data_IF_027963096699
#
_entry.id   IF_027963096699
#
_cell.length_a   1.000
_cell.length_b   1.000
_cell.length_c   1.000
_cell.angle_alpha   90.00
_cell.angle_beta   90.00
_cell.angle_gamma   90.00
#
_symmetry.space_group_name_H-M   'P 1'
#
loop_
_entity.id
_entity.type
_entity.pdbx_description
1 polymer ?
#
# COMPACT_ATOMS: atom_id res chain seq x y z
N UNK A 1 22.10 -6.07 -9.09
CA UNK A 1 22.26 -5.58 -7.98
C UNK A 1 22.39 -6.44 -6.97
N UNK A 2 23.30 -5.96 -6.09
CA UNK A 2 23.53 -6.97 -4.87
C UNK A 2 22.11 -7.66 -4.30
N UNK A 3 21.75 -8.93 -4.26
CA UNK A 3 20.42 -8.94 -3.67
C UNK A 3 21.03 -9.98 -2.05
N UNK A 4 20.62 -8.61 -1.10
CA UNK A 4 20.76 -9.62 0.10
C UNK A 4 19.92 -10.29 0.73
N UNK A 5 20.49 -11.07 1.66
CA UNK A 5 19.69 -12.19 2.37
C UNK A 5 18.44 -11.16 3.52
N UNK A 6 18.71 -9.68 3.80
CA UNK A 6 17.79 -9.71 4.93
C UNK A 6 16.66 -8.84 3.87
N UNK A 7 17.11 -8.57 3.02
CA UNK A 7 15.81 -7.70 2.56
C UNK A 7 14.85 -8.93 1.95
N UNK A 8 15.11 -9.98 1.08
CA UNK A 8 14.57 -11.41 1.33
C UNK A 8 13.30 -11.89 2.01
N UNK A 9 14.57 -11.50 3.15
CA UNK A 9 13.07 -12.00 4.83
C UNK A 9 12.24 -10.87 4.75
N UNK A 10 12.01 -9.52 4.87
CA UNK A 10 11.38 -8.62 4.48
C UNK A 10 9.98 -9.08 4.03
N UNK A 11 11.21 -8.69 2.62
CA UNK A 11 9.54 -9.51 1.17
C UNK A 11 9.08 -10.53 1.88
N UNK A 12 9.61 -11.76 2.09
CA UNK A 12 8.49 -13.16 2.44
C UNK A 12 8.01 -12.58 3.79
N UNK A 13 8.03 -11.57 4.80
CA UNK A 13 7.16 -11.59 5.64
C UNK A 13 6.28 -10.54 5.24
N UNK A 14 6.48 -9.82 3.88
CA UNK A 14 5.43 -8.83 3.59
C UNK A 14 4.32 -9.78 2.58
N UNK A 15 4.99 -11.00 2.03
CA UNK A 15 3.97 -12.35 1.28
C UNK A 15 3.44 -12.45 2.12
N UNK A 16 3.80 -12.95 3.33
CA UNK A 16 2.80 -13.48 4.54
C UNK A 16 2.11 -12.74 5.17
N UNK A 17 1.74 -11.22 5.18
CA UNK A 17 0.64 -10.59 5.16
C UNK A 17 -0.33 -10.48 4.69
N UNK A 18 0.32 -10.26 3.73
CA UNK A 18 -0.90 -10.18 2.18
C UNK A 18 -1.37 -11.57 1.95
N UNK A 19 -0.89 -12.48 1.98
CA UNK A 19 -1.65 -14.06 1.94
C UNK A 19 -2.61 -14.07 3.50
N UNK A 20 -2.43 -13.51 4.55
CA UNK A 20 -3.52 -13.19 5.87
C UNK A 20 -4.26 -12.45 5.41
N UNK A 21 -3.86 -11.41 4.85
CA UNK A 21 -5.19 -10.57 4.43
C UNK A 21 -6.08 -11.25 3.26
N UNK A 22 -5.51 -12.15 2.47
CA UNK A 22 -6.45 -12.64 1.29
C UNK A 22 -6.97 -13.77 2.03
N UNK A 23 -6.31 -14.73 2.76
CA UNK A 23 -7.21 -15.56 3.78
C UNK A 23 -8.49 -14.93 4.75
N UNK A 24 -8.16 -13.40 4.83
CA UNK A 24 -9.50 -12.69 6.12
C UNK A 24 -10.46 -12.25 4.86
N UNK A 25 -9.68 -11.57 3.47
CA UNK A 25 -10.86 -11.53 2.31
C UNK A 25 -11.69 -12.64 2.26
N UNK A 26 -11.06 -14.12 1.81
CA UNK A 26 -11.84 -15.46 1.06
C UNK A 26 -12.78 -15.59 2.48
N UNK A 27 -12.26 -15.56 3.77
CA UNK A 27 -13.37 -15.98 4.77
C UNK A 27 -14.70 -14.91 4.94
N UNK A 28 -14.61 -13.74 4.50
CA UNK A 28 -15.39 -12.61 4.60
C UNK A 28 -16.15 -12.44 3.10
N UNK A 29 -15.54 -13.19 2.21
CA UNK A 29 -16.33 -13.65 0.80
C UNK A 29 -16.44 -12.41 -0.21
N UNK A 30 -15.05 -11.68 0.15
CA UNK A 30 -14.55 -10.67 -0.84
C UNK A 30 -13.70 -10.97 -1.84
N UNK A 31 -13.70 -9.85 -2.99
CA UNK A 31 -13.34 -10.57 -3.92
C UNK A 31 -11.46 -10.10 -4.01
N UNK A 32 -10.83 -11.21 -4.37
CA UNK A 32 -9.26 -10.99 -4.06
C UNK A 32 -8.27 -10.60 -5.58
N UNK A 33 -9.01 -10.63 -6.53
CA UNK A 33 -8.62 -11.17 -7.85
C UNK A 33 -6.86 -9.90 -7.66
N UNK A 34 -6.88 -8.50 -6.73
CA UNK A 34 -6.03 -7.89 -7.31
C UNK A 34 -5.00 -8.56 -6.10
N UNK A 35 -5.54 -8.94 -5.00
CA UNK A 35 -4.24 -9.24 -4.46
C UNK A 35 -3.95 -10.30 -4.78
N UNK A 36 -4.27 -11.18 -5.52
CA UNK A 36 -3.74 -12.46 -5.85
C UNK A 36 -2.87 -11.84 -7.09
N UNK A 37 -2.74 -10.90 -7.95
CA UNK A 37 -1.67 -10.52 -8.99
C UNK A 37 -0.29 -10.44 -8.48
N UNK A 38 -0.83 -9.20 -6.84
CA UNK A 38 0.07 -8.62 -6.48
C UNK A 38 1.02 -10.09 -5.55
N UNK A 39 0.36 -11.14 -4.89
CA UNK A 39 1.15 -11.78 -4.35
C UNK A 39 2.05 -12.70 -5.19
N UNK A 40 1.37 -13.37 -6.65
CA UNK A 40 1.63 -13.67 -7.85
C UNK A 40 3.63 -13.06 -8.01
N UNK A 41 3.43 -11.81 -8.39
CA UNK A 41 4.50 -10.76 -8.44
C UNK A 41 5.31 -10.89 -7.54
N UNK A 42 4.86 -10.30 -6.51
CA UNK A 42 6.14 -10.95 -5.08
C UNK A 42 6.76 -12.13 -4.70
N UNK A 43 5.87 -12.95 -5.35
CA UNK A 43 6.92 -14.04 -5.04
C UNK A 43 7.13 -14.40 -6.04
N UNK A 44 6.90 -14.33 -7.25
CA UNK A 44 8.47 -14.10 -8.34
C UNK A 44 9.26 -13.40 -7.96
N UNK A 45 9.03 -12.28 -7.60
CA UNK A 45 10.61 -11.60 -7.04
C UNK A 45 11.42 -12.13 -5.96
N UNK A 46 10.85 -12.73 -5.15
CA UNK A 46 11.10 -13.47 -3.79
C UNK A 46 12.05 -14.68 -4.87
N UNK A 47 11.41 -15.56 -5.46
CA UNK A 47 11.91 -16.86 -6.35
C UNK A 47 13.32 -16.09 -7.46
N UNK A 48 13.23 -14.92 -7.97
CA UNK A 48 14.26 -14.48 -8.69
C UNK A 48 15.37 -14.12 -7.77
N UNK A 49 14.80 -13.55 -6.49
CA UNK A 49 15.80 -12.89 -5.19
C UNK A 49 16.66 -13.87 -4.97
N UNK A 50 16.01 -15.32 -4.84
CA UNK A 50 17.11 -16.15 -3.82
C UNK A 50 17.61 -16.78 -5.29
N UNK A 51 17.23 -17.04 -6.63
CA UNK A 51 18.02 -17.44 -6.91
C UNK A 51 19.31 -16.74 -7.93
N UNK A 52 18.62 -15.34 -7.62
CA UNK A 52 20.29 -14.40 -7.96
C UNK A 52 21.35 -15.04 -6.66
N UNK A 53 20.48 -14.95 -5.38
CA UNK A 53 21.68 -15.07 -4.07
C UNK A 53 22.67 -16.28 -4.36
N UNK A 54 21.79 -17.74 -4.53
CA UNK A 54 22.33 -19.23 -5.22
C UNK A 54 23.88 -18.31 -6.23
N UNK A 55 23.13 -17.94 -7.10
CA UNK A 55 24.51 -17.90 -8.56
C UNK A 55 25.44 -16.76 -7.60
N UNK A 56 25.07 -15.85 -6.47
CA UNK A 56 26.49 -15.13 -5.96
C UNK A 56 27.08 -15.89 -5.07
N UNK A 57 26.86 -17.01 -4.29
CA UNK A 57 27.11 -18.26 -3.55
C UNK A 57 28.33 -18.88 -4.28
N UNK A 58 27.73 -19.43 -5.60
CA UNK A 58 28.23 -20.15 -6.43
C UNK A 58 29.69 -19.33 -7.02
N UNK A 59 29.46 -18.09 -7.32
CA UNK A 59 30.51 -17.12 -7.73
C UNK A 59 31.53 -16.90 -6.48
N UNK A 60 31.40 -16.66 -5.60
CA UNK A 60 31.34 -16.10 -4.15
C UNK A 60 31.68 -16.98 -2.86
N UNK A 61 32.05 -18.04 -2.13
CA UNK A 61 31.44 -18.26 -1.30
C UNK A 61 31.83 -17.61 0.00
N UNK A 62 30.30 -17.21 0.29
CA UNK A 62 29.67 -16.13 0.80
C UNK A 62 28.93 -17.83 2.38
N UNK A 63 29.75 -17.74 3.75
CA UNK A 63 28.74 -18.43 4.57
C UNK A 63 27.45 -18.21 5.26
N UNK A 64 27.79 -16.83 5.30
CA UNK A 64 26.68 -15.94 5.92
C UNK A 64 25.21 -16.49 5.04
N UNK A 65 25.51 -16.10 3.75
CA UNK A 65 24.17 -16.03 2.29
C UNK A 65 23.90 -17.91 2.45
N UNK A 66 25.30 -18.43 2.57
CA UNK A 66 24.83 -19.99 2.31
C UNK A 66 24.17 -20.59 3.87
N UNK A 67 24.15 -20.15 4.87
CA UNK A 67 23.50 -20.50 5.99
C UNK A 67 21.97 -20.28 6.08
N UNK A 68 21.83 -19.04 5.16
CA UNK A 68 20.17 -18.47 5.55
C UNK A 68 19.56 -18.92 4.28
N UNK A 69 19.48 -19.10 2.93
CA UNK A 69 19.60 -19.96 1.71
C UNK A 69 18.78 -20.71 2.29
N UNK A 70 18.70 -22.06 2.60
CA UNK A 70 18.02 -23.12 3.15
C UNK A 70 16.42 -22.62 3.62
N UNK A 71 16.83 -21.26 4.53
CA UNK A 71 15.56 -21.11 5.32
C UNK A 71 14.79 -20.22 4.35
N UNK A 72 15.30 -19.64 3.34
CA UNK A 72 14.81 -18.79 2.24
C UNK A 72 13.80 -19.27 1.44
N UNK A 73 14.05 -20.50 1.04
CA UNK A 73 13.77 -21.57 -0.09
C UNK A 73 12.63 -22.52 1.08
N UNK A 74 12.63 -22.78 2.53
CA UNK A 74 11.56 -23.54 2.89
C UNK A 74 10.70 -22.03 3.05
N UNK A 75 10.38 -21.34 3.24
CA UNK A 75 9.89 -19.98 3.49
C UNK A 75 9.27 -20.06 1.76
N UNK A 76 10.21 -19.77 0.80
CA UNK A 76 9.08 -19.73 -0.16
C UNK A 76 8.62 -21.21 -0.25
N UNK A 77 8.53 -21.65 -0.17
CA UNK A 77 8.00 -23.35 -0.85
C UNK A 77 6.37 -23.55 -0.01
N UNK A 78 6.56 -22.91 1.60
CA UNK A 78 5.79 -22.76 2.39
C UNK A 78 4.44 -21.52 1.65
N UNK A 79 5.08 -20.58 1.71
CA UNK A 79 4.23 -19.10 0.90
C UNK A 79 3.25 -19.10 -0.24
N UNK A 80 4.39 -20.24 -1.19
CA UNK A 80 3.65 -20.55 -2.47
C UNK A 80 2.60 -21.84 -2.45
N UNK A 81 2.85 -22.83 -1.28
CA UNK A 81 1.61 -23.72 -0.76
C UNK A 81 0.64 -23.02 -0.45
N UNK A 82 0.45 -22.17 0.46
CA UNK A 82 -0.60 -21.20 0.56
C UNK A 82 -1.09 -20.59 -0.12
N UNK A 83 -0.40 -19.85 -1.16
CA UNK A 83 -0.74 -18.82 -2.34
C UNK A 83 -1.58 -20.04 -3.31
N UNK A 84 -0.92 -20.96 -3.43
CA UNK A 84 -1.46 -21.91 -4.79
C UNK A 84 -2.80 -23.03 -3.76
N UNK A 85 -3.98 -22.70 -4.35
CA UNK A 85 -5.57 -23.30 -3.49
C UNK A 85 -4.78 -24.77 -3.83
N UNK A 86 -4.62 -25.76 -3.05
CA UNK A 86 -4.78 -26.89 -3.08
C UNK A 86 -6.27 -28.12 -3.58
N UNK A 87 -5.56 -27.92 -5.85
CA UNK A 87 -6.67 -28.63 -6.20
C UNK A 87 -7.41 -27.57 -7.68
N UNK A 88 -6.76 -27.08 -8.47
CA UNK A 88 -8.28 -26.56 -9.49
C UNK A 88 -9.46 -27.80 -9.66
N UNK A 89 -9.21 -28.94 -9.48
CA UNK A 89 -10.47 -30.01 -9.24
C UNK A 89 -11.38 -29.55 -8.25
N UNK A 90 -11.20 -28.98 -7.43
CA UNK A 90 -12.19 -28.29 -6.58
C UNK A 90 -12.85 -26.95 -6.35
N UNK A 91 -12.14 -26.10 -7.36
CA UNK A 91 -12.41 -24.96 -8.14
C UNK A 91 -13.73 -24.83 -8.58
N UNK A 92 -14.15 -25.97 -9.54
CA UNK A 92 -15.75 -25.74 -10.08
C UNK A 92 -16.81 -25.56 -8.81
N UNK A 93 -16.45 -26.21 -7.68
CA UNK A 93 -17.89 -26.16 -6.71
C UNK A 93 -17.63 -25.57 -5.61
N UNK A 94 -17.37 -24.22 -5.25
CA UNK A 94 -17.66 -23.09 -4.70
C UNK A 94 -18.19 -21.43 -5.38
N UNK A 95 -19.06 -22.35 -6.37
CA UNK A 95 -20.31 -21.60 -6.38
C UNK A 95 -21.06 -22.43 -5.50
N UNK A 96 -21.81 -21.53 -3.82
CA UNK A 96 -22.91 -22.07 -3.29
C UNK A 96 -24.23 -22.36 -4.46
N UNK A 97 -24.89 -23.25 -4.36
CA UNK A 97 -25.99 -23.19 -5.12
C UNK A 97 -26.60 -22.11 -4.95
N UNK A 98 -26.73 -21.27 -5.95
CA UNK A 98 -27.58 -19.91 -5.66
C UNK A 98 -29.24 -21.09 -6.20
N UNK A 99 -29.58 -20.74 -5.00
CA UNK A 99 -31.52 -21.76 -4.86
C UNK A 99 -32.19 -21.30 -6.44
N UNK A 100 -32.05 -22.21 -6.98
CA UNK A 100 -32.66 -22.15 -8.47
C UNK A 100 -33.58 -22.31 -8.38
N UNK A 101 -34.69 -22.39 -7.84
CA UNK A 101 -35.74 -22.25 -7.23
C UNK A 101 -36.08 -21.26 -5.80
N UNK A 102 -36.92 -20.06 -6.36
CA UNK A 102 -37.58 -19.41 -5.23
C UNK A 102 -38.38 -20.54 -3.91
N UNK A 103 -38.34 -20.18 -2.68
CA UNK A 103 -39.17 -20.85 -1.46
C UNK A 103 -40.14 -20.38 -1.12
N UNK A 104 -41.27 -19.60 -2.34
CA UNK A 104 -42.02 -19.33 -2.57
C UNK A 104 -42.64 -19.05 -3.63
N UNK A 105 -43.58 -19.73 -4.54
CA UNK A 105 -43.99 -19.85 -5.98
C UNK A 105 -44.32 -18.67 -6.23
N UNK A 106 -45.01 -17.81 -6.02
CA UNK A 106 -45.25 -16.00 -5.91
C UNK A 106 -44.51 -14.95 -6.43
N UNK A 107 -43.59 -15.74 -6.09
CA UNK A 107 -42.09 -14.90 -6.51
C UNK A 107 -40.83 -15.14 -7.13
N UNK A 108 -41.78 -16.10 -8.25
CA UNK A 108 -41.16 -16.91 -9.63
C UNK A 108 -41.12 -15.66 -10.33
N UNK A 109 -42.28 -14.56 -10.64
CA UNK A 109 -41.26 -13.53 -11.59
C UNK A 109 -40.68 -12.50 -11.43
N UNK A 110 -40.08 -12.39 -10.00
CA UNK A 110 -39.00 -11.03 -9.74
C UNK A 110 -37.64 -12.24 -9.46
N UNK A 111 -37.60 -13.69 -8.94
CA UNK A 111 -36.68 -14.12 -9.38
C UNK A 111 -36.30 -14.48 -10.59
N UNK A 112 -36.94 -14.40 -12.27
CA UNK A 112 -36.57 -14.49 -13.37
C UNK A 112 -35.90 -13.21 -13.60
N UNK A 113 -36.84 -11.84 -12.84
CA UNK A 113 -36.22 -10.49 -13.55
C UNK A 113 -34.86 -10.10 -13.05
N UNK A 114 -34.38 -10.60 -11.86
CA UNK A 114 -33.08 -10.26 -11.31
C UNK A 114 -32.09 -11.37 -12.05
N UNK A 115 -32.30 -12.52 -12.52
CA UNK A 115 -31.14 -13.42 -13.14
C UNK A 115 -30.73 -13.12 -14.20
N UNK A 116 -31.91 -11.73 -14.85
CA UNK A 116 -31.25 -11.15 -16.65
C UNK A 116 -30.65 -9.79 -15.96
N UNK A 117 -30.64 -8.97 -14.61
CA UNK A 117 -29.99 -8.25 -14.77
C UNK A 117 -28.58 -7.95 -14.55
N UNK A 118 -27.89 -7.40 -15.46
CA UNK A 118 -26.19 -7.71 -15.34
C UNK A 118 -25.96 -6.35 -14.19
N UNK A 119 -25.39 -6.87 -12.64
CA UNK A 119 -25.04 -6.39 -11.90
C UNK A 119 -24.18 -5.21 -11.75
N UNK A 120 -25.04 -3.93 -11.73
CA UNK A 120 -24.60 -2.47 -11.60
C UNK A 120 -24.36 -2.32 -10.07
N UNK A 121 -22.91 -2.82 -10.27
CA UNK A 121 -22.31 -2.46 -8.39
C UNK A 121 -22.68 -1.46 -7.58
N UNK A 122 -23.63 -1.50 -6.43
CA UNK A 122 -23.25 -0.59 -5.56
C UNK A 122 -23.82 -1.63 -4.12
N UNK A 123 -22.29 -0.89 -3.42
CA UNK A 123 -21.94 -0.80 -2.46
C UNK A 123 -21.86 -1.62 -1.29
N UNK A 124 -20.72 -1.72 -0.59
CA UNK A 124 -20.45 -2.52 0.33
C UNK A 124 -19.38 -1.94 1.43
N UNK A 125 -19.76 -0.95 2.33
CA UNK A 125 -18.81 -0.09 3.22
C UNK A 125 -17.60 -0.93 4.31
N UNK A 126 -16.87 -0.60 4.06
CA UNK A 126 -15.30 -0.87 4.98
C UNK A 126 -15.20 0.44 5.34
N UNK A 127 -15.49 0.43 6.94
CA UNK A 127 -14.76 1.77 8.05
C UNK A 127 -13.47 0.68 8.49
N UNK A 128 -12.37 1.46 8.04
CA UNK A 128 -11.05 1.03 9.22
C UNK A 128 -10.60 2.62 9.42
N UNK A 129 -10.30 3.45 10.32
CA UNK A 129 -9.68 3.49 11.23
C UNK A 129 -7.92 4.24 11.71
N UNK A 130 -8.32 5.18 12.54
CA UNK A 130 -6.59 4.95 13.53
C UNK A 130 -7.57 6.10 14.53
N UNK A 131 -6.75 5.44 16.06
CA UNK A 131 -6.82 6.01 16.78
C UNK A 131 -5.35 7.24 16.96
N UNK A 132 -5.22 8.43 17.22
CA UNK A 132 -4.43 9.52 17.30
C UNK A 132 -4.67 8.99 19.09
N UNK A 133 -3.56 8.50 19.74
CA UNK A 133 -3.11 8.26 20.84
C UNK A 133 -2.01 9.67 20.55
N UNK A 134 -2.24 11.34 20.66
CA UNK A 134 -1.37 12.31 20.70
C UNK A 134 -1.99 13.33 21.93
N UNK A 135 -1.81 13.09 23.24
CA UNK A 135 -1.83 14.20 24.26
C UNK A 135 -0.49 15.84 23.51
N UNK A 136 -1.69 16.45 23.55
CA UNK A 136 -1.38 17.50 23.32
C UNK A 136 -2.09 18.85 24.09
N UNK A 137 -2.43 19.13 25.19
CA UNK A 137 -3.39 20.04 25.66
C UNK A 137 -3.04 21.15 25.51
N UNK A 138 -3.83 22.17 24.88
CA UNK A 138 -4.43 23.80 24.98
C UNK A 138 -4.07 23.81 23.82
N UNK A 139 -5.37 24.36 22.97
CA UNK A 139 -6.46 25.80 22.47
C UNK A 139 -7.08 25.64 21.43
N UNK A 140 -7.19 24.66 20.72
CA UNK A 140 -8.39 24.81 19.74
C UNK A 140 -9.72 23.30 20.05
N UNK A 141 -10.44 23.69 21.22
CA UNK A 141 -11.61 22.71 21.45
C UNK A 141 -12.47 23.04 21.30
N UNK A 142 -12.84 24.44 21.01
CA UNK A 142 -13.72 24.84 20.50
C UNK A 142 -14.51 24.48 18.63
N UNK A 143 -13.71 24.53 18.14
CA UNK A 143 -13.48 24.00 16.55
C UNK A 143 -13.78 22.92 16.35
N UNK A 144 -12.77 21.73 17.35
CA UNK A 144 -13.10 20.40 17.21
C UNK A 144 -14.40 19.91 18.26
N UNK A 145 -14.91 19.95 18.97
CA UNK A 145 -16.49 19.92 19.78
C UNK A 145 -17.42 20.28 18.27
N UNK A 146 -17.11 21.03 17.48
CA UNK A 146 -18.71 21.41 16.15
C UNK A 146 -18.38 19.91 15.56
N UNK A 147 -17.33 19.16 15.27
CA UNK A 147 -16.62 18.13 14.42
C UNK A 147 -17.56 16.93 15.18
N UNK A 148 -17.83 16.25 16.36
CA UNK A 148 -17.94 15.75 17.06
C UNK A 148 -18.95 15.68 17.94
N UNK A 149 -20.58 16.24 17.62
CA UNK A 149 -21.56 16.66 18.50
C UNK A 149 -22.28 15.87 19.67
N UNK A 150 -21.38 14.47 19.53
CA UNK A 150 -21.72 13.33 20.74
C UNK A 150 -20.67 13.23 21.84
N UNK A 151 -20.96 13.64 23.25
CA UNK A 151 -20.58 13.34 24.08
C UNK A 151 -20.86 11.96 24.72
N UNK A 152 -20.57 10.67 25.64
CA UNK A 152 -21.23 9.89 26.57
C UNK A 152 -21.93 10.20 27.58
N UNK A 153 -20.92 11.36 27.87
CA UNK A 153 -21.71 12.58 28.99
C UNK A 153 -22.12 13.79 28.63
N UNK A 154 -23.20 13.94 28.26
CA UNK A 154 -23.70 15.63 28.36
C UNK A 154 -23.90 16.56 29.66
N UNK A 155 -23.35 17.50 29.90
CA UNK A 155 -23.46 18.47 31.07
C UNK A 155 -24.65 18.38 31.50
N UNK A 156 -25.25 18.35 32.97
CA UNK A 156 -26.21 18.32 32.88
C UNK A 156 -27.29 19.59 32.79
N UNK A 157 -27.02 20.40 32.03
CA UNK A 157 -27.79 21.57 31.87
C UNK A 157 -27.95 21.43 30.13
N UNK A 158 -27.60 20.43 29.57
CA UNK A 158 -27.74 20.16 28.67
C UNK A 158 -29.36 19.67 28.05
N UNK A 159 -29.85 19.21 29.07
CA UNK A 159 -31.16 18.70 29.33
C UNK A 159 -32.07 19.22 29.43
N UNK A 160 -33.10 19.81 28.38
CA UNK A 160 -34.13 21.20 28.41
C UNK A 160 -34.93 20.34 29.55
N UNK A 161 -35.42 21.71 30.40
CA UNK A 161 -36.27 21.73 31.74
C UNK A 161 -37.16 20.86 31.21
N UNK A 162 -37.95 19.53 31.42
CA UNK A 162 -39.22 19.59 31.02
C UNK A 162 -40.34 19.05 31.78
N UNK A 163 -39.95 19.67 33.15
CA UNK A 163 -40.56 19.27 34.18
C UNK A 163 -42.00 20.15 34.12
N UNK A 164 -41.82 21.08 33.19
CA UNK A 164 -43.01 22.17 33.46
C UNK A 164 -44.07 21.98 31.90
N UNK A 165 -43.46 20.94 31.01
CA UNK A 165 -44.29 20.97 29.75
C UNK A 165 -45.48 19.30 29.90
N UNK A 166 -46.93 20.06 29.09
CA UNK A 166 -47.86 18.75 28.81
C UNK A 166 -47.02 17.22 28.41
N UNK A 167 -47.96 16.71 28.49
CA UNK A 167 -47.41 15.30 27.71
C UNK A 167 -47.33 15.46 26.01
N UNK A 168 -48.13 16.22 25.02
CA UNK A 168 -48.55 16.29 24.16
C UNK A 168 -47.52 17.56 23.92
N UNK A 169 -46.94 18.48 24.63
CA UNK A 169 -45.39 19.58 23.85
C UNK A 169 -44.75 18.58 23.74
N UNK A 170 -44.28 17.40 25.23
CA UNK A 170 -43.21 16.73 25.60
C UNK A 170 -43.01 15.68 24.02
N UNK A 171 -44.41 15.31 23.40
CA UNK A 171 -44.25 14.46 22.38
C UNK A 171 -43.71 14.92 21.08
N UNK A 172 -44.16 16.53 21.29
CA UNK A 172 -43.99 17.39 20.01
C UNK A 172 -42.56 17.77 19.61
N UNK A 173 -41.84 17.92 21.32
CA UNK A 173 -40.54 18.31 21.07
C UNK A 173 -39.30 16.98 21.06
N UNK A 174 -40.31 15.90 21.23
CA UNK A 174 -38.96 14.42 20.70
C UNK A 174 -39.53 14.09 19.53
N UNK A 175 -40.64 14.45 18.65
CA UNK A 175 -40.82 14.03 17.40
C UNK A 175 -39.83 15.37 16.27
N UNK A 176 -39.71 16.47 16.80
CA UNK A 176 -38.75 17.41 16.15
C UNK A 176 -37.36 17.00 16.69
N UNK A 177 -36.73 16.31 17.84
CA UNK A 177 -35.25 16.14 18.10
C UNK A 177 -35.25 14.85 17.26
N UNK A 178 -35.88 14.08 16.88
CA UNK A 178 -36.01 12.55 16.26
C UNK A 178 -35.47 13.46 14.69
N UNK A 179 -36.39 14.05 14.05
CA UNK A 179 -36.57 14.52 12.96
C UNK A 179 -34.90 15.20 12.73
N UNK A 180 -34.17 16.02 13.59
CA UNK A 180 -33.13 16.64 13.64
C UNK A 180 -32.61 15.67 13.71
N UNK A 181 -32.10 14.93 14.55
CA UNK A 181 -31.19 13.67 14.69
C UNK A 181 -31.05 12.77 13.25
N UNK A 182 -32.59 12.53 12.54
CA UNK A 182 -32.51 11.98 11.36
C UNK A 182 -31.56 12.79 10.28
N UNK A 183 -32.06 14.31 9.93
CA UNK A 183 -31.30 14.83 9.12
C UNK A 183 -29.61 14.62 9.63
N UNK A 184 -29.32 14.81 10.78
CA UNK A 184 -27.47 14.62 11.33
C UNK A 184 -27.29 13.44 10.80
N UNK A 185 -27.85 12.49 10.54
CA UNK A 185 -27.39 10.67 10.25
C UNK A 185 -27.42 10.83 8.58
N UNK A 186 -28.00 11.62 7.91
CA UNK A 186 -28.16 11.73 6.20
C UNK A 186 -26.83 12.34 5.97
N UNK A 187 -26.17 13.32 6.81
CA UNK A 187 -25.68 14.14 6.43
C UNK A 187 -24.19 13.41 6.97
N UNK A 188 -24.24 12.78 7.77
CA UNK A 188 -23.19 11.64 8.11
C UNK A 188 -22.97 10.54 7.08
N UNK A 189 -23.86 10.01 6.62
CA UNK A 189 -24.10 9.43 5.85
C UNK A 189 -23.39 9.47 4.67
N UNK A 190 -24.00 10.72 3.93
CA UNK A 190 -23.40 11.30 2.62
C UNK A 190 -21.67 11.70 3.07
N UNK A 191 -21.30 12.19 4.26
CA UNK A 191 -19.92 11.99 4.20
C UNK A 191 -19.46 10.97 4.39
N UNK A 192 -19.78 9.83 4.92
CA UNK A 192 -18.85 8.46 5.07
C UNK A 192 -18.89 8.07 3.49
N UNK A 193 -20.36 8.12 2.89
CA UNK A 193 -20.46 7.85 1.72
C UNK A 193 -19.14 9.01 0.43
N UNK A 194 -18.87 10.10 0.90
CA UNK A 194 -17.75 10.29 -0.25
C UNK A 194 -16.44 10.19 0.81
N UNK A 195 -15.94 9.67 1.33
CA UNK A 195 -14.62 9.50 1.97
C UNK A 195 -14.23 7.68 1.88
N UNK A 196 -15.53 6.75 1.90
CA UNK A 196 -15.68 5.52 0.88
C UNK A 196 -15.41 5.36 -0.63
N UNK A 197 -15.55 6.93 -0.85
CA UNK A 197 -15.24 7.31 -2.62
C UNK A 197 -13.48 7.59 -2.64
N UNK A 198 -13.30 8.45 -2.06
CA UNK A 198 -12.01 8.50 -1.64
C UNK A 198 -10.98 7.69 -1.43
N UNK A 199 -11.39 6.82 -0.76
CA UNK A 199 -10.43 5.63 0.24
C UNK A 199 -10.76 4.28 -1.26
N UNK A 200 -11.50 4.65 -1.89
CA UNK A 200 -11.06 3.74 -3.48
C UNK A 200 -10.42 4.19 -4.03
N UNK A 201 -10.30 5.60 -4.61
CA UNK A 201 -9.31 6.23 -5.36
C UNK A 201 -8.01 6.32 -4.79
N UNK A 202 -8.18 6.24 -3.65
CA UNK A 202 -6.69 6.16 -2.89
C UNK A 202 -5.96 4.65 -2.91
N UNK A 203 -7.19 3.85 -3.06
CA UNK A 203 -6.50 1.90 -3.34
C UNK A 203 -6.13 1.96 -4.34
N UNK A 204 -6.84 2.53 -5.23
CA UNK A 204 -6.09 2.71 -7.28
C UNK A 204 -4.85 3.29 -7.11
N UNK A 205 -5.01 4.32 -6.79
CA UNK A 205 -3.38 5.36 -6.77
C UNK A 205 -2.44 4.78 -6.41
N UNK A 206 -2.60 4.21 -5.19
CA UNK A 206 -1.53 3.43 -4.36
C UNK A 206 -0.87 2.10 -5.43
N UNK A 207 -2.07 1.08 -5.97
CA UNK A 207 -1.89 0.45 -6.96
C UNK A 207 -1.28 1.08 -8.30
N UNK A 208 -1.75 2.14 -8.80
CA UNK A 208 -0.74 2.75 -9.39
C UNK A 208 0.46 3.30 -9.11
N UNK A 209 0.75 4.09 -8.20
CA UNK A 209 2.45 4.25 -7.42
C UNK A 209 3.10 2.87 -7.62
N UNK A 210 2.70 1.72 -6.91
CA UNK A 210 3.54 0.86 -7.21
C UNK A 210 4.31 0.28 -8.89
N UNK A 211 3.27 0.46 -10.17
CA UNK A 211 3.84 0.67 -11.60
C UNK A 211 4.70 1.51 -11.67
N UNK A 212 4.34 2.64 -10.97
CA UNK A 212 5.41 3.85 -11.13
C UNK A 212 6.78 3.79 -10.27
N UNK A 213 6.68 2.86 -8.96
CA UNK A 213 8.19 2.31 -8.26
C UNK A 213 8.86 1.56 -8.96
N UNK A 214 8.18 0.59 -10.04
CA UNK A 214 9.32 -0.14 -10.57
C UNK A 214 9.75 0.19 -11.42
N UNK A 215 9.01 1.53 -12.68
CA UNK A 215 10.00 2.46 -13.46
C UNK A 215 10.93 2.85 -12.63
N UNK A 216 10.77 3.77 -11.44
CA UNK A 216 12.03 4.23 -10.72
C UNK A 216 12.75 3.54 -10.22
N UNK A 217 12.91 2.08 -10.44
CA UNK A 217 13.79 0.83 -10.00
C UNK A 217 14.71 0.88 -11.22
N UNK A 218 14.23 0.23 -11.62
CA UNK A 218 14.54 0.37 -13.57
C UNK A 218 15.38 1.53 -13.93
N UNK A 219 14.63 2.91 -13.96
CA UNK A 219 16.06 4.15 -13.86
C UNK A 219 16.83 4.18 -13.00
N UNK A 220 17.08 3.85 -11.60
CA UNK A 220 18.02 3.39 -10.48
C UNK A 220 18.85 3.21 -11.17
N UNK A 221 18.28 1.65 -11.47
CA UNK A 221 19.42 0.51 -12.05
C UNK A 221 19.91 1.36 -13.32
N UNK A 222 19.60 1.92 -13.90
CA UNK A 222 20.71 2.42 -14.98
C UNK A 222 21.65 3.33 -15.04
N UNK A 223 21.02 4.70 -14.11
CA UNK A 223 21.80 5.42 -13.40
C UNK A 223 22.85 4.33 -12.34
N UNK A 224 22.77 4.05 -11.59
CA UNK A 224 23.92 3.46 -11.06
C UNK A 224 25.12 2.50 -12.08
N UNK A 225 24.63 1.74 -13.13
CA UNK A 225 25.44 1.27 -13.99
C UNK A 225 25.52 2.44 -14.85
N UNK A 226 25.58 3.64 -15.23
CA UNK A 226 26.34 5.11 -15.78
C UNK A 226 26.72 5.50 -14.64
N UNK A 227 27.05 5.59 -13.66
CA UNK A 227 27.63 6.28 -12.51
C UNK A 227 28.99 5.04 -12.07
N UNK A 228 28.86 3.85 -12.46
CA UNK A 228 30.01 3.27 -11.82
C UNK A 228 30.48 3.36 -13.43
N UNK A 229 30.57 3.13 -14.79
CA UNK A 229 31.18 3.41 -15.95
C UNK A 229 31.71 5.27 -15.79
N UNK A 230 31.10 6.51 -14.86
CA UNK A 230 32.20 7.27 -15.27
C UNK A 230 32.67 7.38 -14.00
N UNK A 231 32.51 6.65 -12.66
CA UNK A 231 33.78 6.33 -11.58
C UNK A 231 34.75 5.74 -12.29
N UNK A 232 34.62 4.61 -13.05
CA UNK A 232 35.89 3.81 -14.04
C UNK A 232 36.73 4.28 -14.81
N UNK A 233 36.01 6.29 -15.48
CA UNK A 233 36.29 6.62 -16.46
C UNK A 233 37.49 7.83 -15.76
N UNK A 234 36.65 8.17 -14.96
CA UNK A 234 37.18 8.84 -13.72
C UNK A 234 38.71 8.72 -13.47
N UNK A 235 38.57 7.14 -11.89
CA UNK A 235 39.57 6.96 -11.91
C UNK A 235 40.71 6.29 -12.95
N UNK A 236 40.63 6.10 -14.28
CA UNK A 236 41.42 6.04 -15.88
C UNK A 236 42.37 7.57 -15.65
N UNK A 237 41.17 8.72 -15.63
CA UNK A 237 41.61 10.12 -16.03
C UNK A 237 42.47 10.41 -14.73
N UNK A 238 42.09 10.16 -13.82
CA UNK A 238 42.99 10.45 -11.95
C UNK A 238 43.80 9.68 -12.51
N UNK A 239 44.35 8.47 -12.72
CA UNK A 239 45.55 7.46 -13.03
C UNK A 239 46.54 8.44 -13.90
N UNK A 240 46.37 8.64 -14.98
CA UNK A 240 46.70 9.28 -16.23
C UNK A 240 47.22 10.49 -15.87
N UNK A 241 46.27 11.23 -15.04
CA UNK A 241 46.60 12.44 -15.01
C UNK A 241 47.42 12.54 -13.92
N UNK A 242 48.03 11.96 -13.07
CA UNK A 242 48.86 12.02 -11.70
C UNK A 242 50.49 11.41 -12.55
N UNK A 243 50.24 10.59 -13.77
CA UNK A 243 51.47 10.14 -14.73
C UNK A 243 52.27 11.26 -15.14
N UNK A 244 51.24 11.90 -15.65
CA UNK A 244 51.55 12.82 -17.00
C UNK A 244 51.65 14.42 -15.92
N UNK A 245 51.30 14.37 -14.75
CA UNK A 245 51.12 15.80 -13.69
C UNK A 245 52.61 16.05 -13.77
N UNK A 246 53.72 15.72 -13.65
CA UNK A 246 55.27 16.24 -13.19
C UNK A 246 55.32 16.86 -14.52
N UNK A 247 55.30 16.16 -15.98
CA UNK A 247 55.65 16.37 -17.40
C UNK A 247 54.32 17.92 -17.64
N UNK A 248 53.34 17.97 -17.61
CA UNK A 248 52.09 19.18 -17.29
C UNK A 248 52.92 20.35 -16.74
N UNK A 249 53.14 20.38 -15.46
CA UNK A 249 53.70 21.40 -14.48
C UNK A 249 54.71 21.72 -15.34
N UNK A 250 55.95 20.92 -16.10
CA UNK A 250 56.91 21.40 -16.33
C UNK A 250 56.59 22.39 -17.94
N UNK A 251 55.73 21.48 -18.13
CA UNK A 251 55.15 22.59 -19.46
C UNK A 251 54.72 23.94 -19.55
N UNK A 252 54.05 23.86 -18.48
CA UNK A 252 53.19 25.28 -17.84
C UNK A 252 54.14 26.17 -17.52
N UNK A 253 54.86 25.54 -16.58
CA UNK A 253 56.16 26.47 -16.42
C UNK A 253 56.87 27.48 -17.33
N UNK A 254 57.10 26.38 -18.44
CA UNK A 254 57.67 26.88 -19.38
C UNK A 254 56.85 27.96 -20.48
N UNK A 255 55.62 27.84 -20.44
CA UNK A 255 54.72 28.78 -21.37
C UNK A 255 54.98 29.89 -20.32
N UNK A 256 55.07 29.93 -18.84
CA UNK A 256 54.44 31.26 -18.06
C UNK A 256 56.02 31.58 -18.18
N UNK A 257 57.17 31.13 -18.25
CA UNK A 257 58.46 31.57 -18.22
C UNK A 257 58.48 32.48 -19.82
N UNK A 258 57.66 31.90 -21.04
CA UNK A 258 58.20 32.62 -22.45
C UNK A 258 57.22 33.63 -22.22
N UNK A 259 55.98 33.52 -21.63
CA UNK A 259 55.24 34.55 -21.65
C UNK A 259 55.89 35.80 -20.74
N UNK A 260 56.31 35.44 -19.63
CA UNK A 260 57.08 36.46 -19.00
C UNK A 260 58.56 37.27 -19.71
N UNK A 261 58.93 36.30 -20.31
CA UNK A 261 60.22 37.19 -21.51
C UNK A 261 59.38 38.10 -22.33
N UNK A 262 58.21 37.40 -22.88
CA UNK A 262 57.63 38.77 -24.17
C UNK A 262 56.98 39.94 -23.16
N UNK A 263 56.84 39.72 -21.98
CA UNK A 263 56.07 40.58 -21.43
C UNK A 263 57.17 41.69 -21.25
N UNK A 264 58.33 41.22 -20.16
CA UNK A 264 59.25 42.00 -19.46
C UNK A 264 60.29 42.59 -21.07
N UNK A 265 60.48 41.75 -21.99
CA UNK A 265 61.46 42.13 -23.21
C UNK A 265 60.95 43.49 -23.73
#
# INVERSE_FOLDING_TARGET
MATNPPQLFLLADHIKLSLLERQRALSLNLPSNSQDGQISRSLEQLRSGIESLESQVQDTSDDSITSQLPRLRSQLAELTSQFTPTNPAAAATTTSPALTSPNDPSLSRDFAAAQNKKPTTTRSVSKSVRFSDNDDDNDDDANRASLFPYRDDPPDDASPNLAHLDNQQIHAYHDRVIADQDSQLDQLGQSISRQRELSMQIGDELDGQVMLLDDVEEGVDRHAAQFVRARGRLDRFSRKARENWSLTVIVVLIIILVLLIVITK
#
